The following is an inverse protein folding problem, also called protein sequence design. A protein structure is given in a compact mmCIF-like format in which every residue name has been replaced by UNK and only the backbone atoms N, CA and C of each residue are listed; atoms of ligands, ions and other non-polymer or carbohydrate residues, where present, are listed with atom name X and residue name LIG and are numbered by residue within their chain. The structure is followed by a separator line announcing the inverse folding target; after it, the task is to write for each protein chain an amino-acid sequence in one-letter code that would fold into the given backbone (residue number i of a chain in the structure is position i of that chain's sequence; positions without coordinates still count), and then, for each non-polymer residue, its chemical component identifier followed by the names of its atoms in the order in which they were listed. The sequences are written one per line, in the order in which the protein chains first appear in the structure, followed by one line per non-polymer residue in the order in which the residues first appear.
data_IF_602076383912
#
_entry.id   IF_602076383912
#
_cell.length_a   1.000
_cell.length_b   1.000
_cell.length_c   1.000
_cell.angle_alpha   90.00
_cell.angle_beta   90.00
_cell.angle_gamma   90.00
#
_symmetry.space_group_name_H-M   'P 1'
#
loop_
_entity.id
_entity.type
_entity.pdbx_description
1 polymer ?
#
# COMPACT_ATOMS: atom_id res chain seq x y z
N UNK A 1 29.27 14.87 -21.44
CA UNK A 1 28.12 14.31 -21.39
C UNK A 1 27.42 14.32 -20.45
N UNK A 2 26.35 15.40 -19.90
CA UNK A 2 25.75 14.94 -18.78
C UNK A 2 24.79 14.02 -18.63
N UNK A 3 24.89 13.46 -17.51
CA UNK A 3 24.23 12.07 -17.29
C UNK A 3 22.04 12.79 -17.76
N UNK A 4 21.57 11.56 -18.07
CA UNK A 4 20.07 11.95 -18.47
C UNK A 4 19.40 11.88 -17.04
N UNK A 5 18.41 13.18 -16.93
CA UNK A 5 18.13 13.95 -15.57
C UNK A 5 16.57 12.86 -15.45
N UNK A 6 16.49 11.12 -15.91
CA UNK A 6 15.28 10.26 -15.80
C UNK A 6 14.60 10.31 -14.08
N UNK A 7 15.40 10.83 -13.51
CA UNK A 7 14.94 10.53 -11.79
C UNK A 7 13.72 11.70 -11.18
N UNK A 8 13.67 12.85 -11.96
CA UNK A 8 13.03 13.94 -11.59
C UNK A 8 11.64 13.75 -11.89
N UNK A 9 11.59 12.94 -13.16
CA UNK A 9 10.27 12.86 -13.40
C UNK A 9 9.83 11.36 -12.37
N UNK A 10 10.07 10.35 -12.15
CA UNK A 10 9.63 9.50 -11.34
C UNK A 10 9.25 10.04 -10.03
N UNK A 11 10.23 11.14 -9.32
CA UNK A 11 9.90 11.88 -8.17
C UNK A 11 8.75 12.24 -8.23
N UNK A 12 8.43 13.05 -9.15
CA UNK A 12 6.77 13.96 -9.88
C UNK A 12 6.11 13.38 -9.57
N UNK A 13 6.09 12.64 -10.63
CA UNK A 13 5.07 11.16 -10.59
C UNK A 13 4.66 10.33 -9.03
N UNK A 14 5.51 10.09 -8.72
CA UNK A 14 5.12 9.43 -7.28
C UNK A 14 4.55 10.42 -6.23
N UNK A 15 4.65 11.57 -5.90
CA UNK A 15 4.22 12.71 -5.70
C UNK A 15 3.05 13.12 -5.90
N UNK A 16 2.42 13.06 -7.19
CA UNK A 16 1.40 12.82 -7.73
C UNK A 16 0.37 11.90 -7.22
N UNK A 17 0.86 10.99 -7.22
CA UNK A 17 0.53 9.59 -7.15
C UNK A 17 -0.02 9.66 -5.50
N UNK A 18 1.20 10.16 -4.73
CA UNK A 18 0.65 10.18 -3.05
C UNK A 18 -0.61 11.57 -3.00
N UNK A 19 -0.33 12.37 -3.77
CA UNK A 19 -1.39 13.30 -3.27
C UNK A 19 -2.82 13.03 -3.59
N UNK A 20 -2.81 12.36 -4.87
CA UNK A 20 -4.20 11.66 -5.16
C UNK A 20 -4.68 10.75 -4.31
N UNK A 21 -3.84 9.76 -3.86
CA UNK A 21 -4.50 8.95 -3.14
C UNK A 21 -5.18 9.10 -1.83
N UNK A 22 -4.37 10.40 -0.91
CA UNK A 22 -5.06 10.70 0.23
C UNK A 22 -6.08 11.76 -0.13
N UNK A 23 -6.34 12.27 -1.54
CA UNK A 23 -7.85 12.39 -1.52
C UNK A 23 -8.83 11.83 -2.14
N UNK A 24 -8.18 10.28 -2.06
CA UNK A 24 -8.85 8.87 -1.99
C UNK A 24 -9.29 8.05 -3.58
N UNK A 25 -8.41 8.26 -4.14
CA UNK A 25 -8.16 8.10 -5.66
C UNK A 25 -7.67 7.49 -5.76
N UNK A 26 -8.03 6.19 -6.12
CA UNK A 26 -7.51 5.02 -5.96
C UNK A 26 -6.72 3.76 -7.37
N UNK A 27 -5.77 3.40 -7.15
CA UNK A 27 -4.88 3.00 -8.06
C UNK A 27 -5.85 1.93 -8.71
N UNK A 28 -5.54 1.31 -10.07
CA UNK A 28 -6.66 0.17 -10.99
C UNK A 28 -5.31 -0.61 -11.43
N UNK A 29 -6.18 -1.84 -11.58
CA UNK A 29 -5.25 -2.51 -12.43
C UNK A 29 -4.87 -2.22 -13.81
N UNK A 30 -5.31 -1.53 -14.47
CA UNK A 30 -5.20 -0.87 -16.04
C UNK A 30 -3.61 -0.52 -15.81
N UNK A 31 -3.10 -0.10 -16.77
CA UNK A 31 -1.80 0.45 -16.94
C UNK A 31 -2.14 1.30 -17.78
N UNK A 32 -1.59 2.95 -17.95
CA UNK A 32 -1.94 3.80 -18.82
C UNK A 32 -1.36 3.03 -20.54
N UNK A 33 -2.35 3.43 -21.70
CA UNK A 33 -2.31 2.92 -23.20
C UNK A 33 -0.91 3.60 -23.78
N UNK A 34 -0.81 5.02 -23.02
CA UNK A 34 0.19 5.44 -23.53
C UNK A 34 1.50 5.22 -23.39
N UNK A 35 1.73 5.58 -21.71
CA UNK A 35 3.30 5.09 -21.18
C UNK A 35 3.64 3.50 -20.74
N UNK A 36 1.98 2.67 -20.74
CA UNK A 36 2.30 1.22 -20.27
C UNK A 36 2.88 0.59 -18.93
N UNK A 37 3.69 2.14 -18.44
CA UNK A 37 4.56 1.71 -16.84
C UNK A 37 3.76 2.29 -15.79
N UNK A 38 2.48 3.16 -15.89
CA UNK A 38 2.11 3.84 -14.61
C UNK A 38 0.72 3.20 -14.50
N UNK A 39 0.29 2.58 -13.27
CA UNK A 39 -0.99 2.58 -13.50
C UNK A 39 -2.15 3.61 -13.22
N UNK A 40 -3.19 3.91 -13.88
CA UNK A 40 -4.49 4.64 -13.70
C UNK A 40 -5.20 4.95 -12.67
N UNK A 41 -4.84 6.15 -12.36
CA UNK A 41 -6.09 6.16 -10.80
C UNK A 41 -7.23 6.58 -11.07
N UNK A 42 -8.34 6.26 -10.48
CA UNK A 42 -9.72 6.50 -10.55
C UNK A 42 -10.45 7.02 -9.55
N UNK A 43 -10.87 8.03 -9.65
CA UNK A 43 -11.76 8.94 -8.83
C UNK A 43 -12.39 7.60 -7.80
N UNK A 44 -13.13 9.03 -6.56
CA UNK A 44 -13.93 7.78 -6.13
C UNK A 44 -15.80 7.78 -6.15
N UNK A 45 -15.94 6.74 -6.53
CA UNK A 45 -17.60 6.54 -6.67
C UNK A 45 -18.47 8.16 -6.04
N UNK A 46 -18.43 8.37 -5.15
CA UNK A 46 -19.08 9.31 -3.91
C UNK A 46 -18.89 10.75 -4.98
N UNK A 47 -17.07 10.78 -5.08
CA UNK A 47 -17.17 12.33 -6.14
C UNK A 47 -17.97 12.17 -7.45
N UNK A 48 -17.70 11.30 -8.29
CA UNK A 48 -18.52 11.29 -9.59
C UNK A 48 -19.98 10.95 -9.57
N UNK A 49 -20.61 10.61 -8.46
CA UNK A 49 -22.09 10.82 -8.39
C UNK A 49 -23.00 12.39 -8.27
N UNK A 50 -21.58 12.80 -6.99
CA UNK A 50 -22.19 14.37 -6.58
C UNK A 50 -21.80 15.31 -7.61
N UNK A 51 -21.29 14.68 -8.88
CA UNK A 51 -20.84 15.56 -10.06
C UNK A 51 -21.64 15.27 -11.34
N UNK A 52 -22.62 14.42 -10.69
CA UNK A 52 -23.74 13.85 -11.98
C UNK A 52 -23.03 13.28 -12.90
N UNK A 53 -21.62 12.66 -12.76
CA UNK A 53 -21.06 11.83 -13.59
C UNK A 53 -21.24 10.12 -13.47
N UNK A 54 -22.00 9.48 -14.75
CA UNK A 54 -22.20 8.16 -14.53
C UNK A 54 -21.06 7.26 -14.41
N UNK A 55 -20.18 7.41 -14.73
CA UNK A 55 -18.80 7.10 -14.88
C UNK A 55 -17.56 7.83 -14.44
N UNK A 56 -16.92 6.84 -13.21
CA UNK A 56 -15.62 7.78 -12.46
C UNK A 56 -14.86 8.28 -13.57
N UNK A 57 -13.80 9.09 -13.77
CA UNK A 57 -12.78 9.46 -14.29
C UNK A 57 -11.29 8.61 -13.95
N UNK A 58 -11.19 8.56 -15.31
CA UNK A 58 -9.26 7.51 -15.23
C UNK A 58 -8.29 8.73 -15.16
N UNK A 59 -7.15 8.66 -14.89
CA UNK A 59 -6.23 9.59 -15.17
C UNK A 59 -4.67 8.55 -15.38
N UNK A 60 -3.95 9.26 -15.91
CA UNK A 60 -2.38 8.60 -15.55
C UNK A 60 -1.50 9.79 -15.22
N UNK A 61 -0.78 10.14 -13.97
CA UNK A 61 0.07 10.92 -13.52
C UNK A 61 1.10 11.05 -13.92
N UNK A 62 1.29 10.93 -14.95
CA UNK A 62 2.90 10.73 -16.17
C UNK A 62 2.55 11.13 -17.19
N UNK A 63 1.41 11.02 -17.84
CA UNK A 63 0.74 11.33 -19.36
C UNK A 63 0.04 12.51 -19.09
N UNK A 64 -1.11 12.88 -18.26
CA UNK A 64 -1.74 13.56 -17.95
C UNK A 64 -1.74 14.94 -16.93
N UNK A 65 -0.65 14.64 -16.14
CA UNK A 65 -0.08 15.59 -15.46
C UNK A 65 -1.45 15.44 -14.31
N UNK A 66 -1.47 16.45 -12.78
CA UNK A 66 -2.16 16.59 -11.86
C UNK A 66 -3.74 17.10 -12.59
N UNK A 67 -4.64 16.75 -13.15
CA UNK A 67 -5.77 17.61 -13.12
C UNK A 67 -6.15 18.69 -12.43
N UNK A 68 -5.30 19.14 -11.70
CA UNK A 68 -5.37 21.06 -11.71
C UNK A 68 -6.76 21.54 -12.33
N UNK A 69 -7.61 21.79 -12.33
CA UNK A 69 -7.99 23.12 -12.81
C UNK A 69 -8.23 23.42 -14.05
N UNK A 70 -7.64 23.23 -14.62
CA UNK A 70 -7.40 23.45 -16.49
C UNK A 70 -8.61 23.46 -17.37
N UNK A 71 -9.74 24.51 -17.39
CA UNK A 71 -10.97 24.52 -18.08
C UNK A 71 -10.74 23.68 -19.65
N UNK A 72 -11.72 22.40 -20.22
CA UNK A 72 -11.60 21.85 -20.82
C UNK A 72 -11.14 22.71 -22.51
N UNK A 73 -9.78 22.67 -22.84
CA UNK A 73 -9.34 23.23 -23.77
C UNK A 73 -8.42 22.52 -24.53
N UNK A 74 -8.51 21.70 -25.89
CA UNK A 74 -7.11 21.57 -26.95
C UNK A 74 -6.76 20.30 -26.16
N UNK A 75 -8.06 19.10 -26.74
CA UNK A 75 -6.90 17.95 -27.40
C UNK A 75 -7.27 18.05 -28.89
N UNK A 76 -5.98 18.42 -29.24
CA UNK A 76 -5.79 18.80 -30.57
C UNK A 76 -6.04 17.63 -31.55
N UNK A 77 -6.47 17.26 -32.34
CA UNK A 77 -6.73 16.06 -33.39
C UNK A 77 -5.90 17.15 -34.03
N UNK A 78 -4.74 15.98 -34.32
CA UNK A 78 -3.80 15.75 -35.55
C UNK A 78 -4.99 15.26 -37.11
N UNK A 79 -5.35 16.30 -37.74
CA UNK A 79 -5.90 15.42 -39.05
C UNK A 79 -5.31 16.95 -39.86
N UNK A 80 -4.08 16.26 -41.00
CA UNK A 80 -3.58 16.48 -41.99
C UNK A 80 -4.65 17.59 -42.81
N UNK A 81 -4.43 18.65 -43.01
CA UNK A 81 -4.64 19.88 -44.56
C UNK A 81 -3.66 21.17 -44.47
N UNK A 82 -3.12 21.23 -45.62
CA UNK A 82 -2.30 21.87 -45.99
C UNK A 82 -2.83 23.24 -45.86
N UNK A 83 -1.63 24.60 -45.70
CA UNK A 83 -2.01 25.67 -45.40
C UNK A 83 -2.37 26.46 -46.84
N UNK A 84 -2.79 27.38 -47.13
CA UNK A 84 -3.13 28.54 -47.85
C UNK A 84 -3.43 29.85 -47.29
N UNK A 85 -2.10 31.48 -47.24
CA UNK A 85 -2.66 32.66 -47.71
C UNK A 85 -2.36 33.29 -45.89
N UNK A 86 -1.10 34.04 -46.08
CA UNK A 86 -0.52 35.25 -45.19
C UNK A 86 -1.65 36.33 -45.44
N UNK A 87 -1.48 37.00 -44.37
CA UNK A 87 -1.31 38.22 -44.08
C UNK A 87 -0.77 38.83 -43.01
N UNK A 88 0.09 39.58 -43.39
CA UNK A 88 1.13 40.57 -42.31
C UNK A 88 -0.04 41.84 -41.79
N UNK A 89 0.45 42.14 -40.34
CA UNK A 89 0.13 43.39 -39.93
C UNK A 89 1.03 43.72 -38.66
N UNK A 90 1.60 44.54 -38.15
CA UNK A 90 2.66 44.54 -37.21
C UNK A 90 2.08 46.15 -36.56
N UNK A 91 2.56 46.49 -35.52
CA UNK A 91 2.19 46.71 -33.85
C UNK A 91 2.00 47.88 -33.28
N UNK A 92 0.84 47.98 -32.31
CA UNK A 92 1.08 49.20 -31.74
C UNK A 92 0.86 49.42 -29.92
N UNK A 93 1.59 49.96 -29.20
CA UNK A 93 1.63 50.13 -27.96
C UNK A 93 0.86 51.20 -27.73
N UNK A 94 0.32 52.00 -26.62
CA UNK A 94 1.01 52.19 -25.48
C UNK A 94 0.68 51.82 -24.13
N UNK A 95 1.36 52.25 -23.02
CA UNK A 95 1.62 53.21 -22.25
C UNK A 95 1.27 53.25 -20.91
N UNK A 96 1.80 53.49 -19.72
CA UNK A 96 1.68 54.30 -18.34
C UNK A 96 0.76 53.25 -17.34
N UNK A 97 1.46 53.64 -16.17
CA UNK A 97 2.21 54.19 -15.42
C UNK A 97 1.75 53.90 -13.79
N UNK A 98 3.16 54.46 -12.92
CA UNK A 98 3.20 54.44 -11.22
C UNK A 98 4.06 53.19 -10.94
N UNK A 99 4.41 53.68 -9.54
CA UNK A 99 5.84 54.18 -9.24
C UNK A 99 6.45 53.01 -8.31
N UNK A 100 7.88 52.59 -8.18
CA UNK A 100 8.77 53.52 -7.89
C UNK A 100 9.28 53.88 -6.44
N UNK A 101 10.14 53.00 -5.77
CA UNK A 101 10.81 53.09 -4.62
C UNK A 101 12.14 52.78 -4.76
N UNK A 102 13.34 53.42 -4.54
CA UNK A 102 14.36 53.92 -5.11
C UNK A 102 15.47 52.71 -3.73
N UNK A 103 16.79 52.61 -4.16
CA UNK A 103 17.53 51.90 -3.04
C UNK A 103 18.41 52.88 -2.52
N UNK A 104 18.88 53.16 -1.17
CA UNK A 104 20.30 53.67 -0.66
C UNK A 104 21.16 53.27 0.00
N UNK A 105 22.81 52.74 -0.77
CA UNK A 105 23.64 52.75 0.10
C UNK A 105 23.91 53.04 0.85
N UNK A 106 24.98 53.11 2.43
CA UNK A 106 25.48 53.41 2.76
C UNK A 106 26.07 52.77 4.27
N UNK A 107 27.50 52.28 3.94
CA UNK A 107 28.05 51.80 5.43
C UNK A 107 28.87 52.60 6.55
N UNK A 108 28.87 51.96 7.59
CA UNK A 108 29.26 52.59 8.52
C UNK A 108 29.65 51.26 9.69
N UNK A 109 30.89 51.07 9.56
CA UNK A 109 31.68 50.33 11.11
C UNK A 109 31.41 50.93 12.64
N UNK A 110 30.54 50.35 12.87
CA UNK A 110 30.52 50.38 14.74
C UNK A 110 30.16 49.18 15.78
N UNK A 111 31.46 49.02 16.50
CA UNK A 111 31.15 47.95 17.81
C UNK A 111 30.51 48.97 19.01
N UNK A 112 29.42 48.05 19.23
CA UNK A 112 29.32 47.54 21.06
C UNK A 112 28.10 47.30 21.06
N UNK A 113 27.16 46.49 21.66
CA UNK A 113 26.68 45.91 23.10
C UNK A 113 25.19 46.18 22.63
N UNK A 114 24.13 45.20 23.32
CA UNK A 114 22.54 44.69 23.22
C UNK A 114 21.69 45.83 24.21
N UNK A 115 20.70 45.78 23.90
CA UNK A 115 19.54 46.39 24.14
C UNK A 115 18.24 45.10 23.73
N UNK A 116 17.76 44.98 25.31
CA UNK A 116 16.56 44.33 24.83
C UNK A 116 15.18 45.01 24.58
N UNK A 117 13.93 44.29 23.85
CA UNK A 117 12.92 44.36 23.41
C UNK A 117 12.72 44.41 22.11
N UNK A 118 12.24 43.34 21.62
CA UNK A 118 11.10 42.84 20.62
C UNK A 118 10.79 41.69 20.70
N UNK A 119 9.78 41.48 20.85
CA UNK A 119 9.32 39.87 20.65
C UNK A 119 9.47 39.29 19.75
N UNK A 120 9.88 37.93 19.51
CA UNK A 120 9.88 37.05 18.54
C UNK A 120 8.67 36.72 18.13
N UNK A 121 7.95 36.58 16.88
CA UNK A 121 6.45 36.04 16.61
C UNK A 121 6.78 34.43 16.75
N UNK A 122 5.78 33.73 16.85
CA UNK A 122 5.95 32.21 17.28
C UNK A 122 5.60 31.35 16.13
N UNK A 123 7.28 31.38 15.50
CA UNK A 123 7.59 30.76 14.31
C UNK A 123 7.02 29.34 14.84
N UNK A 124 6.16 28.42 14.31
CA UNK A 124 5.87 27.27 13.90
C UNK A 124 6.81 26.71 13.27
N UNK A 125 7.90 26.48 13.70
CA UNK A 125 8.81 25.60 13.20
C UNK A 125 8.49 23.98 13.72
N UNK A 126 7.94 23.41 12.54
CA UNK A 126 7.69 21.94 12.94
C UNK A 126 9.14 21.13 12.80
N UNK A 127 10.04 21.49 14.12
CA UNK A 127 11.08 20.68 14.24
C UNK A 127 11.15 19.62 14.82
N UNK A 128 10.02 18.76 14.49
CA UNK A 128 9.74 17.08 15.32
C UNK A 128 9.50 16.06 14.33
N UNK A 129 10.32 15.64 12.85
CA UNK A 129 10.23 14.72 12.21
C UNK A 129 11.26 13.47 12.97
N UNK A 130 12.36 14.03 13.63
CA UNK A 130 13.18 12.90 14.37
C UNK A 130 12.61 12.47 15.33
N UNK A 131 11.60 12.30 16.19
CA UNK A 131 11.27 12.23 17.42
C UNK A 131 9.41 11.94 16.81
N UNK A 132 8.97 12.10 15.89
CA UNK A 132 7.73 11.18 15.40
C UNK A 132 8.54 9.91 14.70
N UNK A 133 9.25 9.53 14.06
CA UNK A 133 9.77 8.16 13.66
C UNK A 133 10.41 7.58 14.69
N UNK A 134 10.90 7.97 15.86
CA UNK A 134 10.84 7.12 17.05
C UNK A 134 9.92 6.79 17.51
N UNK A 135 8.90 7.70 17.88
CA UNK A 135 7.83 7.51 18.48
C UNK A 135 7.14 6.32 17.64
N UNK A 136 6.64 6.58 15.79
CA UNK A 136 6.22 5.40 15.28
C UNK A 136 6.79 3.93 15.37
N UNK A 137 8.52 3.71 15.60
CA UNK A 137 9.20 2.60 15.88
C UNK A 137 8.84 2.00 17.41
N UNK A 138 8.66 2.74 18.61
CA UNK A 138 8.53 2.56 19.48
C UNK A 138 6.31 1.95 19.74
N UNK A 139 5.81 2.65 18.49
CA UNK A 139 4.13 2.06 18.44
C UNK A 139 4.44 0.33 18.06
N UNK A 140 4.86 0.46 17.09
CA UNK A 140 5.14 -0.73 15.84
C UNK A 140 5.47 -1.68 16.88
N UNK A 141 6.14 -2.15 17.71
CA UNK A 141 7.03 -2.73 18.78
C UNK A 141 6.13 -3.17 19.77
N UNK A 142 5.66 -2.11 20.25
CA UNK A 142 4.33 -2.37 21.14
C UNK A 142 3.05 -2.84 20.74
N UNK A 143 2.74 -2.59 19.55
CA UNK A 143 2.01 -3.47 18.68
C UNK A 143 1.90 -5.12 18.55
N UNK A 144 3.28 -5.00 18.45
CA UNK A 144 3.85 -6.57 17.79
C UNK A 144 3.71 -7.47 19.26
N UNK A 145 3.77 -6.33 20.67
CA UNK A 145 3.86 -7.10 21.86
C UNK A 145 2.39 -7.34 22.18
N UNK A 146 1.48 -7.09 21.30
CA UNK A 146 -0.21 -7.36 21.89
C UNK A 146 -0.57 -6.00 22.53
N UNK A 147 -0.41 -4.83 22.82
CA UNK A 147 -0.59 -3.38 22.88
C UNK A 147 -1.69 -3.34 22.00
N UNK A 148 -2.56 -2.11 22.05
CA UNK A 148 -3.49 -1.57 21.07
C UNK A 148 -3.85 -0.34 20.77
N UNK A 149 -3.81 0.19 19.91
CA UNK A 149 -3.79 1.93 19.77
C UNK A 149 -5.22 2.49 19.97
N UNK A 150 -5.18 2.92 20.89
CA UNK A 150 -6.24 4.45 21.12
C UNK A 150 -6.41 5.46 20.08
N UNK A 151 -7.86 5.59 19.72
CA UNK A 151 -8.04 6.64 19.34
C UNK A 151 -8.15 8.10 20.17
N UNK A 152 -6.96 8.08 21.25
CA UNK A 152 -7.17 9.22 21.71
C UNK A 152 -5.64 9.57 22.04
N UNK A 153 -5.42 10.92 22.88
CA UNK A 153 -4.08 11.52 22.44
C UNK A 153 -3.81 11.98 24.18
N UNK A 154 -2.42 12.00 23.95
CA UNK A 154 -1.92 12.45 25.19
C UNK A 154 -1.70 13.40 26.10
N UNK A 155 -2.44 14.09 26.91
CA UNK A 155 -2.64 14.94 27.59
C UNK A 155 -1.89 15.86 27.95
N UNK A 156 -0.30 15.31 27.93
CA UNK A 156 0.78 16.30 28.90
C UNK A 156 0.67 16.87 27.23
N UNK A 157 1.31 18.23 27.70
CA UNK A 157 1.91 19.41 27.04
C UNK A 157 2.90 19.33 25.84
N UNK A 158 4.04 18.07 26.44
CA UNK A 158 5.08 17.95 26.50
C UNK A 158 4.63 17.05 24.94
N UNK A 159 3.97 16.21 25.05
CA UNK A 159 3.67 14.93 24.19
C UNK A 159 2.25 15.27 23.43
N UNK A 160 1.69 16.31 23.09
CA UNK A 160 0.55 17.00 22.02
C UNK A 160 0.44 16.00 20.87
N UNK A 161 -0.73 15.49 20.28
CA UNK A 161 -0.57 14.66 19.18
C UNK A 161 -0.42 13.21 19.45
N UNK A 162 0.50 12.75 20.51
CA UNK A 162 0.85 11.41 20.13
C UNK A 162 -0.03 10.52 20.85
N UNK A 163 -0.59 9.76 20.25
CA UNK A 163 -1.46 8.58 20.32
C UNK A 163 -0.90 7.45 21.92
N UNK A 164 -2.27 7.72 22.75
CA UNK A 164 -2.15 6.47 23.65
C UNK A 164 -2.33 5.17 22.81
N UNK A 165 -1.47 4.37 23.75
CA UNK A 165 -1.57 2.67 23.48
C UNK A 165 -2.24 2.22 24.68
N UNK A 166 -2.92 0.92 24.45
CA UNK A 166 -3.46 0.42 25.83
C UNK A 166 -2.91 -1.00 25.82
N UNK A 167 -2.79 -1.36 27.07
CA UNK A 167 -2.19 -2.90 27.97
C UNK A 167 -3.21 -3.72 26.93
N UNK A 168 -2.47 -4.84 26.48
CA UNK A 168 -2.95 -6.49 26.50
C UNK A 168 -3.95 -6.72 27.59
N UNK A 169 -4.82 -7.51 26.63
CA UNK A 169 -5.85 -8.07 27.28
C UNK A 169 -5.03 -9.05 28.65
N UNK A 170 -5.94 -8.86 29.95
CA UNK A 170 -5.34 -10.08 30.91
C UNK A 170 -5.90 -11.38 30.61
N UNK A 171 -5.25 -12.34 31.29
CA UNK A 171 -5.67 -13.68 30.95
C UNK A 171 -6.59 -13.97 31.10
N UNK A 172 -7.77 -12.93 31.86
CA UNK A 172 -9.27 -13.44 32.62
C UNK A 172 -9.80 -12.63 31.45
N UNK A 173 -9.17 -12.45 30.31
CA UNK A 173 -9.93 -11.76 28.63
C UNK A 173 -10.61 -10.05 29.68
N UNK A 174 -10.16 -9.78 30.42
CA UNK A 174 -10.99 -8.31 30.64
C UNK A 174 -9.87 -7.77 30.40
N UNK A 175 -10.47 -6.44 29.97
CA UNK A 175 -10.04 -5.31 29.28
C UNK A 175 -9.14 -4.76 30.23
N UNK A 176 -7.50 -3.89 30.14
CA UNK A 176 -6.62 -3.66 31.13
C UNK A 176 -7.49 -1.85 30.87
N UNK A 177 -7.66 -0.93 31.68
CA UNK A 177 -7.95 0.53 31.41
C UNK A 177 -6.92 1.12 31.10
N UNK A 178 -5.83 0.65 31.60
CA UNK A 178 -4.33 1.46 31.70
C UNK A 178 -4.08 2.03 30.28
N UNK A 179 -3.69 2.93 29.99
CA UNK A 179 -3.23 3.23 28.77
C UNK A 179 -1.26 4.13 28.96
N UNK A 180 -1.00 3.57 28.45
CA UNK A 180 0.64 4.40 27.88
C UNK A 180 0.80 5.30 26.85
N UNK A 181 1.51 6.69 26.95
CA UNK A 181 2.13 7.19 26.05
C UNK A 181 3.35 7.24 25.75
N UNK A 182 3.55 6.74 24.05
CA UNK A 182 5.14 5.93 23.42
C UNK A 182 5.76 7.10 23.88
N UNK A 183 4.86 8.44 23.66
CA UNK A 183 6.41 9.54 23.63
C UNK A 183 7.32 10.09 25.54
N UNK A 184 6.34 10.06 26.12
CA UNK A 184 6.76 10.15 27.76
C UNK A 184 7.20 9.21 28.02
N UNK A 185 6.43 7.86 28.06
CA UNK A 185 6.03 6.71 28.85
C UNK A 185 5.19 6.53 30.31
N UNK A 186 4.06 8.40 30.35
CA UNK A 186 3.40 8.46 31.01
C UNK A 186 2.37 7.52 31.27
N UNK A 187 1.28 7.06 32.23
CA UNK A 187 0.28 6.22 32.58
C UNK A 187 -0.90 6.81 32.91
N UNK A 188 -2.29 6.51 32.30
CA UNK A 188 -3.42 7.16 32.68
C UNK A 188 -4.44 5.93 32.97
N UNK A 189 -5.30 6.55 33.46
CA UNK A 189 -6.20 4.93 33.86
C UNK A 189 -7.91 5.69 33.01
N UNK A 190 -8.72 5.36 32.89
CA UNK A 190 -9.86 5.82 32.45
C UNK A 190 -10.55 5.07 33.47
N UNK A 191 -10.88 5.85 34.51
CA UNK A 191 -11.74 6.20 35.83
C UNK A 191 -13.04 6.09 35.26
N UNK A 192 -13.90 5.00 34.97
CA UNK A 192 -15.44 4.88 35.30
C UNK A 192 -15.60 6.13 33.62
N UNK A 193 -17.39 5.48 33.76
CA UNK A 193 -18.17 6.79 33.02
C UNK A 193 -18.30 8.08 32.69
N UNK A 194 -17.44 8.52 33.95
CA UNK A 194 -16.85 10.10 34.08
C UNK A 194 -16.32 10.79 32.82
N UNK A 195 -15.37 10.01 31.90
CA UNK A 195 -14.58 10.89 31.14
C UNK A 195 -13.52 10.79 31.46
N UNK A 196 -13.28 10.93 32.68
CA UNK A 196 -12.17 11.84 33.27
C UNK A 196 -10.81 10.80 33.20
N UNK A 197 -9.58 11.39 32.58
CA UNK A 197 -8.17 10.81 32.53
C UNK A 197 -7.42 10.92 33.80
N UNK A 198 -7.35 9.84 34.37
CA UNK A 198 -6.28 10.90 35.80
C UNK A 198 -5.36 10.12 35.71
N UNK A 199 -3.57 10.64 35.57
CA UNK A 199 -2.56 10.12 35.60
C UNK A 199 -2.13 9.15 36.64
N UNK A 200 -1.98 8.16 36.45
CA UNK A 200 -1.43 7.19 37.25
C UNK A 200 0.39 7.53 37.67
N UNK A 201 0.62 8.75 38.59
CA UNK A 201 2.20 8.29 38.78
C UNK A 201 2.60 6.63 38.80
N UNK A 202 3.48 7.15 38.02
CA UNK A 202 4.38 5.87 38.36
C UNK A 202 4.77 4.85 39.75
N UNK A 203 4.38 3.68 39.96
CA UNK A 203 5.01 3.32 41.37
C UNK A 203 5.93 3.52 41.58
N UNK A 204 6.22 4.44 42.75
CA UNK A 204 7.60 4.91 43.47
C UNK A 204 7.97 3.57 44.10
N UNK A 205 8.89 3.07 42.84
CA UNK A 205 9.55 1.61 43.35
C UNK A 205 10.31 1.98 44.58
N UNK A 206 9.72 2.16 46.02
CA UNK A 206 10.57 2.78 47.43
C UNK A 206 12.09 2.28 47.33
N UNK A 207 13.03 2.83 46.48
CA UNK A 207 13.93 2.55 47.34
C UNK A 207 14.69 2.77 48.22
N UNK A 208 14.35 1.29 49.25
CA UNK A 208 15.35 1.39 50.19
C UNK A 208 17.23 0.70 49.91
N UNK A 209 17.91 1.64 50.14
CA UNK A 209 19.18 1.42 49.97
C UNK A 209 20.03 1.17 49.22
N UNK A 210 21.56 1.29 49.20
CA UNK A 210 22.84 1.16 48.30
C UNK A 210 23.41 -0.16 49.15
N UNK A 211 24.00 -0.75 48.36
CA UNK A 211 25.66 -1.79 48.83
C UNK A 211 24.68 -3.28 49.15
N UNK A 212 25.22 -3.92 47.72
CA UNK A 212 26.39 -5.17 48.10
C UNK A 212 26.35 -5.49 46.33
N UNK A 213 27.77 -5.59 45.89
CA UNK A 213 28.38 -6.48 45.00
C UNK A 213 27.99 -7.67 45.20
N UNK A 214 27.22 -8.58 44.30
CA UNK A 214 27.51 -10.03 43.85
C UNK A 214 28.12 -9.85 42.64
N UNK A 215 29.01 -10.85 42.50
CA UNK A 215 30.10 -11.41 41.34
C UNK A 215 29.11 -12.22 40.36
N UNK A 216 29.47 -12.40 39.41
CA UNK A 216 28.56 -13.11 38.08
C UNK A 216 28.72 -14.27 38.59
N UNK A 217 26.90 -14.96 37.72
CA UNK A 217 27.19 -16.29 37.44
C UNK A 217 27.22 -16.49 36.29
N UNK A 218 27.83 -17.04 35.42
CA UNK A 218 27.67 -17.70 33.75
C UNK A 218 26.84 -18.74 34.14
N UNK A 219 25.07 -18.30 33.13
CA UNK A 219 24.29 -19.84 32.76
C UNK A 219 24.36 -20.01 31.73
N UNK A 220 25.37 -21.31 31.37
CA UNK A 220 25.57 -22.66 30.65
C UNK A 220 24.16 -22.16 30.33
N UNK A 221 24.42 -22.99 28.24
CA UNK A 221 23.68 -23.00 27.33
C UNK A 221 23.72 -24.23 27.36
N UNK A 222 22.31 -25.41 27.77
CA UNK A 222 22.56 -26.93 27.80
C UNK A 222 21.53 -26.86 26.73
N UNK A 223 21.32 -27.47 25.25
CA UNK A 223 20.79 -28.08 24.52
C UNK A 223 19.30 -28.94 25.50
N UNK A 224 18.20 -28.91 24.99
CA UNK A 224 17.49 -29.59 24.79
C UNK A 224 16.71 -29.57 23.21
N UNK A 225 16.42 -31.12 22.41
CA UNK A 225 16.09 -31.01 21.15
C UNK A 225 14.91 -31.88 21.89
N UNK A 226 13.44 -31.52 21.71
CA UNK A 226 12.22 -31.84 21.58
C UNK A 226 11.40 -31.93 20.46
N UNK A 227 11.18 -32.62 19.61
CA UNK A 227 10.32 -32.92 18.50
C UNK A 227 8.79 -32.10 19.17
N UNK A 228 8.48 -31.98 18.36
CA UNK A 228 6.95 -32.35 17.63
C UNK A 228 5.87 -31.72 18.47
N UNK A 229 5.63 -30.42 19.26
CA UNK A 229 4.43 -30.60 20.22
C UNK A 229 4.31 -28.82 19.12
N UNK A 230 2.95 -29.19 18.41
CA UNK A 230 2.73 -27.67 17.56
C UNK A 230 2.66 -26.73 19.01
N UNK A 231 3.04 -25.48 18.70
CA UNK A 231 2.95 -24.04 19.79
C UNK A 231 1.16 -23.96 19.92
N UNK A 232 0.57 -23.74 20.79
CA UNK A 232 -0.96 -23.45 21.07
C UNK A 232 -1.04 -22.32 20.60
N UNK A 233 -0.16 -21.21 20.27
CA UNK A 233 -0.68 -19.80 19.45
C UNK A 233 -0.65 -20.57 18.12
N UNK A 234 -0.09 -21.42 17.31
CA UNK A 234 -0.57 -22.07 16.02
C UNK A 234 -1.74 -22.38 15.73
N UNK A 235 -2.58 -23.16 17.01
CA UNK A 235 -4.11 -23.48 16.79
C UNK A 235 -5.15 -22.89 16.78
N UNK A 236 -4.92 -21.22 17.69
CA UNK A 236 -5.40 -20.50 17.86
C UNK A 236 -5.65 -19.41 16.46
N UNK A 237 -4.37 -19.27 15.88
CA UNK A 237 -4.28 -19.34 14.48
C UNK A 237 -5.39 -19.71 13.12
N UNK A 238 -4.71 -21.07 13.21
CA UNK A 238 -5.63 -21.75 12.26
C UNK A 238 -7.15 -21.35 12.64
N UNK A 239 -7.76 -20.94 13.93
CA UNK A 239 -9.29 -21.17 14.03
C UNK A 239 -9.74 -19.61 13.47
N UNK A 240 -8.53 -18.71 13.45
CA UNK A 240 -9.18 -17.31 13.45
C UNK A 240 -9.46 -17.05 11.86
N UNK A 241 -8.84 -17.82 10.69
CA UNK A 241 -8.83 -17.44 9.58
C UNK A 241 -10.02 -18.45 8.84
N UNK A 242 -10.97 -19.33 9.68
CA UNK A 242 -12.35 -19.54 9.10
C UNK A 242 -11.91 -20.58 7.51
N UNK A 243 -10.87 -21.19 7.30
CA UNK A 243 -10.88 -22.16 5.87
C UNK A 243 -10.96 -23.52 5.68
N UNK A 244 -11.30 -23.64 7.20
CA UNK A 244 -11.75 -25.00 7.17
C UNK A 244 -13.45 -25.29 7.65
N UNK A 245 -13.71 -24.48 7.62
CA UNK A 245 -15.54 -24.69 7.88
C UNK A 245 -16.44 -24.54 6.21
N UNK A 246 -15.87 -23.67 5.61
CA UNK A 246 -16.28 -23.33 4.18
C UNK A 246 -16.27 -24.41 3.05
N UNK A 247 -15.33 -25.08 3.16
CA UNK A 247 -14.75 -26.87 2.59
C UNK A 247 -16.17 -27.83 2.58
N UNK A 248 -16.07 -27.86 4.11
CA UNK A 248 -17.43 -28.95 4.64
C UNK A 248 -18.73 -28.51 3.88
N UNK A 249 -18.90 -27.16 4.27
CA UNK A 249 -20.37 -26.88 3.76
C UNK A 249 -20.75 -26.41 1.88
N UNK A 250 -19.40 -26.68 1.35
CA UNK A 250 -19.86 -27.11 -0.03
C UNK A 250 -19.70 -28.62 -0.51
N UNK A 251 -19.31 -29.40 0.41
CA UNK A 251 -19.45 -30.90 0.26
C UNK A 251 -21.16 -31.36 0.48
N UNK A 252 -21.81 -30.58 1.16
CA UNK A 252 -23.01 -30.92 1.79
C UNK A 252 -23.85 -30.19 0.56
N UNK A 253 -23.53 -29.55 0.05
CA UNK A 253 -24.30 -28.47 -1.10
C UNK A 253 -24.56 -29.08 -2.56
N UNK A 254 -23.62 -30.51 -2.59
CA UNK A 254 -22.60 -30.45 -4.08
C UNK A 254 -24.02 -32.43 -4.01
N UNK A 255 -24.31 -32.44 -3.12
CA UNK A 255 -25.23 -34.12 -2.88
C UNK A 255 -26.59 -33.54 -3.11
N UNK A 256 -27.24 -32.40 -3.40
CA UNK A 256 -28.64 -32.33 -3.70
C UNK A 256 -29.27 -31.68 -4.69
N UNK A 257 -28.23 -31.97 -5.63
CA UNK A 257 -28.33 -31.60 -6.97
C UNK A 257 -28.75 -32.75 -7.87
N UNK A 258 -28.28 -34.00 -7.27
CA UNK A 258 -28.17 -35.18 -8.22
C UNK A 258 -30.03 -35.80 -8.53
N UNK A 259 -30.59 -34.99 -8.36
CA UNK A 259 -32.10 -36.04 -8.88
C UNK A 259 -33.54 -34.65 -8.86
N UNK A 260 -33.86 -34.09 -10.17
CA UNK A 260 -34.61 -33.53 -11.13
C UNK A 260 -34.71 -33.59 -12.59
N UNK A 261 -35.83 -34.65 -12.27
CA UNK A 261 -36.38 -34.57 -14.11
C UNK A 261 -35.89 -34.54 -15.29
N UNK A 262 -35.82 -35.81 -16.27
CA UNK A 262 -35.66 -35.86 -17.31
C UNK A 262 -37.33 -34.94 -17.60
N UNK A 263 -37.59 -33.64 -18.49
CA UNK A 263 -38.26 -33.88 -19.20
C UNK A 263 -38.56 -33.60 -20.78
N UNK A 264 -38.71 -34.27 -21.58
CA UNK A 264 -38.93 -34.61 -22.75
C UNK A 264 -39.28 -33.90 -23.45
N UNK A 265 -38.83 -32.35 -24.20
CA UNK A 265 -40.05 -31.37 -24.96
C UNK A 265 -39.39 -32.08 -26.83
N UNK A 266 -39.84 -32.35 -27.54
CA UNK A 266 -40.37 -32.21 -28.94
C UNK A 266 -40.14 -31.06 -29.62
N UNK A 267 -39.75 -30.84 -30.57
CA UNK A 267 -40.13 -30.29 -32.06
C UNK A 267 -40.97 -28.85 -32.00
N UNK A 268 -39.44 -28.04 -32.41
CA UNK A 268 -40.01 -27.25 -33.78
C UNK A 268 -39.02 -26.32 -34.44
N UNK A 269 -39.02 -26.63 -35.63
CA UNK A 269 -38.42 -26.32 -36.91
C UNK A 269 -38.38 -24.98 -36.80
N UNK A 270 -37.54 -24.09 -37.21
CA UNK A 270 -37.22 -23.00 -37.77
C UNK A 270 -35.95 -22.91 -38.69
N UNK A 271 -36.58 -22.39 -40.22
CA UNK A 271 -35.44 -22.18 -41.18
C UNK A 271 -34.47 -20.86 -41.24
N UNK A 272 -33.35 -21.57 -41.39
CA UNK A 272 -32.37 -20.66 -42.63
C UNK A 272 -31.90 -18.96 -42.47
N UNK A 273 -31.05 -18.42 -42.59
CA UNK A 273 -30.67 -18.44 -43.86
C UNK A 273 -28.64 -18.83 -43.95
N UNK A 274 -28.43 -19.68 -44.81
CA UNK A 274 -26.89 -19.79 -45.20
C UNK A 274 -26.06 -18.71 -45.28
N UNK A 275 -24.52 -18.65 -44.78
CA UNK A 275 -24.03 -17.75 -45.21
C UNK A 275 -22.68 -19.33 -45.73
N UNK A 276 -22.17 -19.12 -46.66
CA UNK A 276 -21.66 -20.18 -47.35
C UNK A 276 -20.18 -19.38 -47.22
N UNK A 277 -19.43 -20.20 -46.37
CA UNK A 277 -17.89 -20.27 -45.84
C UNK A 277 -17.04 -21.80 -45.83
N UNK A 278 -16.51 -21.79 -47.30
CA UNK A 278 -15.86 -22.56 -47.50
C UNK A 278 -14.82 -23.58 -46.42
N UNK A 279 -14.90 -24.62 -46.20
CA UNK A 279 -14.58 -25.39 -45.02
C UNK A 279 -12.70 -25.45 -45.78
N UNK A 280 -11.61 -25.02 -44.72
CA UNK A 280 -10.15 -24.96 -44.98
C UNK A 280 -10.29 -26.50 -43.53
N UNK A 281 -10.04 -27.62 -44.56
CA UNK A 281 -9.79 -28.72 -43.97
C UNK A 281 -8.10 -28.75 -44.11
N UNK A 282 -7.74 -28.44 -42.54
CA UNK A 282 -6.43 -28.42 -42.32
C UNK A 282 -6.18 -28.44 -40.58
N UNK A 283 -7.03 -29.28 -39.68
CA UNK A 283 -7.46 -28.82 -38.64
C UNK A 283 -6.59 -29.93 -37.37
N UNK A 284 -6.09 -30.41 -37.80
CA UNK A 284 -5.16 -31.71 -36.67
C UNK A 284 -3.91 -31.14 -36.56
N UNK A 285 -3.17 -30.38 -36.67
CA UNK A 285 -1.80 -30.20 -36.55
C UNK A 285 -1.45 -28.76 -35.90
N UNK A 286 -2.40 -27.85 -35.47
CA UNK A 286 -2.27 -26.84 -34.43
C UNK A 286 -1.89 -26.81 -33.38
N UNK A 287 -2.65 -27.65 -33.08
CA UNK A 287 -2.90 -28.32 -31.65
C UNK A 287 -1.52 -28.99 -30.86
N UNK A 288 -0.88 -29.73 -31.51
CA UNK A 288 0.62 -30.63 -30.91
C UNK A 288 1.51 -28.80 -31.00
N UNK A 289 1.72 -27.99 -31.71
CA UNK A 289 2.32 -26.99 -32.07
C UNK A 289 1.69 -25.88 -30.71
N UNK A 290 0.57 -25.80 -30.40
CA UNK A 290 0.48 -24.91 -29.31
C UNK A 290 0.76 -25.79 -27.96
N UNK A 291 0.64 -26.91 -28.04
CA UNK A 291 0.88 -27.53 -26.58
C UNK A 291 2.57 -27.40 -26.25
N UNK A 292 3.39 -27.48 -27.61
CA UNK A 292 4.99 -27.53 -27.35
C UNK A 292 5.22 -25.99 -27.14
N UNK A 293 4.68 -24.80 -27.81
CA UNK A 293 4.80 -23.51 -27.43
C UNK A 293 4.62 -23.74 -25.91
N UNK A 294 3.39 -24.06 -25.38
CA UNK A 294 3.10 -23.48 -24.19
C UNK A 294 3.95 -24.59 -23.07
N UNK A 295 4.30 -25.53 -23.72
CA UNK A 295 5.70 -26.50 -22.30
C UNK A 295 6.96 -25.61 -22.72
N UNK A 296 7.55 -24.95 -24.09
CA UNK A 296 8.45 -24.25 -23.71
C UNK A 296 8.82 -22.66 -23.23
N UNK A 297 7.62 -22.28 -23.14
CA UNK A 297 7.30 -20.89 -22.51
C UNK A 297 6.95 -21.04 -20.95
N UNK A 298 6.15 -22.26 -20.31
CA UNK A 298 6.45 -22.78 -18.56
C UNK A 298 7.90 -23.08 -18.54
N UNK A 299 8.53 -23.70 -19.10
CA UNK A 299 9.78 -24.60 -18.88
C UNK A 299 10.72 -23.16 -18.68
N UNK A 300 10.73 -21.90 -19.54
CA UNK A 300 11.52 -20.86 -19.57
C UNK A 300 11.18 -20.13 -18.83
N UNK A 301 9.73 -19.93 -17.85
CA UNK A 301 9.22 -19.37 -16.52
C UNK A 301 10.06 -20.18 -15.43
N UNK A 302 9.94 -21.34 -15.08
CA UNK A 302 10.53 -22.40 -14.40
C UNK A 302 12.14 -22.00 -14.25
N UNK A 303 13.21 -22.26 -15.44
CA UNK A 303 14.06 -21.49 -15.16
C UNK A 303 14.36 -20.24 -14.61
N UNK A 304 14.13 -19.45 -14.98
CA UNK A 304 14.31 -18.02 -14.33
C UNK A 304 13.48 -17.21 -13.04
N UNK A 305 12.60 -18.36 -12.60
CA UNK A 305 12.31 -18.81 -11.54
C UNK A 305 13.74 -19.22 -10.14
N UNK A 306 13.74 -20.55 -10.84
CA UNK A 306 14.83 -21.29 -10.22
C UNK A 306 16.38 -20.85 -10.31
N UNK A 307 16.38 -19.75 -11.16
CA UNK A 307 17.80 -18.68 -10.97
C UNK A 307 17.48 -17.22 -10.06
N UNK A 308 16.04 -17.28 -10.24
CA UNK A 308 15.59 -15.65 -9.06
C UNK A 308 15.76 -16.49 -7.72
N UNK A 309 15.62 -17.63 -7.69
CA UNK A 309 15.98 -18.06 -5.97
C UNK A 309 17.26 -18.55 -5.95
N UNK A 310 17.99 -19.09 -6.80
CA UNK A 310 19.29 -19.34 -6.61
C UNK A 310 20.33 -17.69 -5.89
N UNK A 311 19.75 -16.78 -6.49
CA UNK A 311 20.66 -15.17 -6.60
C UNK A 311 20.04 -15.30 -5.35
N UNK A 312 18.86 -15.32 -4.65
CA UNK A 312 18.23 -14.89 -3.52
C UNK A 312 18.98 -15.72 -2.21
N UNK A 313 19.35 -16.75 -2.53
CA UNK A 313 19.77 -17.85 -1.57
C UNK A 313 21.21 -17.45 -1.34
N UNK A 314 21.60 -16.93 -2.26
CA UNK A 314 23.59 -16.76 -2.54
C UNK A 314 23.94 -15.52 -1.79
N UNK A 315 23.04 -14.11 -1.30
CA UNK A 315 23.42 -12.96 -1.01
C UNK A 315 22.59 -12.23 0.46
N UNK A 316 21.86 -13.50 1.04
CA UNK A 316 20.91 -12.57 2.01
C UNK A 316 21.59 -12.19 3.58
N UNK A 317 22.13 -10.69 3.72
CA UNK A 317 21.95 -10.31 4.83
C UNK A 317 20.99 -10.31 5.82
N UNK A 318 21.16 -10.14 6.87
CA UNK A 318 20.18 -10.66 8.14
C UNK A 318 18.60 -9.77 8.26
N UNK A 319 19.30 -8.37 7.31
CA UNK A 319 18.07 -7.20 7.91
C UNK A 319 17.09 -7.47 6.73
N UNK A 320 16.76 -8.36 5.76
CA UNK A 320 15.89 -8.68 4.46
C UNK A 320 14.50 -9.74 4.87
N UNK A 321 15.30 -10.52 6.05
CA UNK A 321 14.47 -11.75 5.91
C UNK A 321 12.62 -11.50 6.26
N UNK A 322 12.49 -10.77 6.17
CA UNK A 322 10.64 -10.94 5.92
C UNK A 322 10.07 -10.32 4.89
N UNK A 323 11.09 -10.13 3.75
CA UNK A 323 10.19 -9.75 2.61
C UNK A 323 10.24 -10.64 2.00
N UNK A 324 11.06 -11.93 1.79
CA UNK A 324 11.14 -13.32 1.34
C UNK A 324 9.93 -14.21 1.73
N UNK A 325 9.33 -13.93 2.67
CA UNK A 325 8.45 -14.67 3.09
C UNK A 325 7.01 -14.46 2.17
N UNK A 326 6.97 -13.22 1.61
CA UNK A 326 6.10 -13.08 0.80
C UNK A 326 5.94 -13.43 -0.70
N UNK A 327 7.17 -13.18 -1.42
CA UNK A 327 7.77 -13.45 -2.59
C UNK A 327 7.56 -15.36 -2.58
N UNK A 328 8.20 -15.99 -1.53
CA UNK A 328 8.33 -17.19 -1.54
C UNK A 328 6.79 -17.80 -1.36
N UNK A 329 5.52 -17.70 -0.50
CA UNK A 329 4.10 -17.64 -0.59
C UNK A 329 3.68 -17.50 -2.10
N UNK A 330 3.66 -16.68 -2.58
CA UNK A 330 3.20 -15.77 -3.87
C UNK A 330 3.68 -17.17 -5.04
N UNK A 331 4.97 -17.66 -5.10
CA UNK A 331 5.47 -18.19 -6.30
C UNK A 331 4.86 -19.60 -5.61
N UNK A 332 4.79 -20.64 -4.41
CA UNK A 332 3.85 -21.55 -4.04
C UNK A 332 3.09 -21.89 -4.67
N UNK A 333 1.68 -20.25 -4.10
CA UNK A 333 0.89 -20.80 -4.65
C UNK A 333 0.50 -20.66 -6.43
N UNK A 334 1.55 -19.84 -7.43
CA UNK A 334 1.38 -20.04 -8.75
C UNK A 334 2.03 -20.94 -9.14
N UNK A 335 2.58 -22.25 -8.30
CA UNK A 335 3.08 -23.30 -8.59
C UNK A 335 1.85 -24.32 -8.55
N UNK A 336 1.00 -24.08 -7.89
CA UNK A 336 0.16 -24.98 -7.27
C UNK A 336 -1.36 -24.70 -8.76
N UNK A 337 -1.53 -23.72 -8.96
CA UNK A 337 -2.35 -23.06 -10.28
C UNK A 337 -1.84 -23.88 -10.94
N UNK A 338 -0.69 -24.13 -11.28
CA UNK A 338 -0.31 -24.40 -12.72
C UNK A 338 -0.18 -26.03 -12.82
N UNK A 339 0.39 -26.60 -11.43
CA UNK A 339 0.01 -28.01 -11.62
C UNK A 339 -1.74 -28.53 -11.63
N UNK A 340 -2.29 -27.86 -10.94
CA UNK A 340 -4.16 -27.89 -11.49
C UNK A 340 -4.53 -28.24 -12.92
N UNK A 341 -4.03 -26.86 -13.29
CA UNK A 341 -3.90 -26.62 -14.82
C UNK A 341 -3.70 -27.68 -15.52
N UNK A 342 -2.85 -28.69 -15.43
CA UNK A 342 -2.02 -29.46 -15.82
C UNK A 342 -2.67 -31.33 -15.06
N UNK A 343 -3.22 -31.43 -14.42
CA UNK A 343 -4.11 -32.07 -14.02
C UNK A 343 -5.03 -32.01 -14.78
N UNK A 344 -5.92 -31.34 -14.92
CA UNK A 344 -7.36 -31.07 -15.42
C UNK A 344 -6.63 -31.45 -17.40
N UNK A 345 -5.93 -30.96 -17.44
CA UNK A 345 -5.55 -31.37 -18.85
C UNK A 345 -5.27 -32.47 -19.51
N UNK A 346 -4.71 -33.28 -18.46
CA UNK A 346 -4.01 -34.60 -18.22
C UNK A 346 -5.75 -35.52 -18.29
N UNK A 347 -6.81 -35.11 -17.81
CA UNK A 347 -7.90 -35.68 -17.15
C UNK A 347 -8.88 -35.69 -19.00
N UNK A 348 -8.43 -34.82 -19.41
CA UNK A 348 -8.99 -34.28 -20.48
C UNK A 348 -8.42 -35.08 -21.95
N UNK A 349 -7.60 -35.48 -21.65
CA UNK A 349 -6.75 -36.55 -22.52
C UNK A 349 -6.72 -37.76 -22.23
N UNK A 350 -7.43 -38.35 -21.54
CA UNK A 350 -7.65 -39.70 -21.35
C UNK A 350 -9.51 -39.94 -21.83
#
# INVERSE_FOLDING_TARGET
MPAPQMSSQLENTSAILGEYMLKGWTLTDLHCAICRVTPLMREPTSQAERAGRNEPIQFCALCDGAPTGRPAASSSTSASIPPIHSSSSAPAAPTASVPGRAPVPTGTTGSRQPAAGAGPAPDLSFGSSSTADDAASKISGLLLQGYSLLGDNCPSDTCRGMPLVGYPRKRDGSKDTRRLCVGCGGRWVTEGDTGGMTMVSAPTVGGAGPSAAVKGVSVGSAGNQQAGASSPNTRRRMELYDVGLELLRQEEKMEEEEQVDEVDMDVAERSTPSQSRTPQTNGSSALPAALRSTTDSLAQTLDRLATSLSSHTSGSSASDESRYFVDVKLHTEAMRDVLEVLERLERLGK
#
